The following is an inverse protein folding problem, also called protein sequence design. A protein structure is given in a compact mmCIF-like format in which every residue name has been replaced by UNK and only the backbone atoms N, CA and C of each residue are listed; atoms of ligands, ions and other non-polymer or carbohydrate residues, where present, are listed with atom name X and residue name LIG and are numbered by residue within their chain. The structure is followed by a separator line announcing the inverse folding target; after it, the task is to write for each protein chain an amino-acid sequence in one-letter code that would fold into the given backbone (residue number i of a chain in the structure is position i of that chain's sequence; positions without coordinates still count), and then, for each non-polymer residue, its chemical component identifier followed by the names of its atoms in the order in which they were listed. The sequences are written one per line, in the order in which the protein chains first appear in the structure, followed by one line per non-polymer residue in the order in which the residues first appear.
data_IF_169728199392
#
_entry.id   IF_169728199392
#
_cell.length_a   1.000
_cell.length_b   1.000
_cell.length_c   1.000
_cell.angle_alpha   90.00
_cell.angle_beta   90.00
_cell.angle_gamma   90.00
#
_symmetry.space_group_name_H-M   'P 1'
#
loop_
_entity.id
_entity.type
_entity.pdbx_description
1 polymer ?
#
# COMPACT_ATOMS: atom_id res chain seq x y z
N UNK A 1 -6.73 -4.36 -5.48
CA UNK A 1 -6.04 -3.13 -6.07
C UNK A 1 -4.77 -2.81 -6.79
N UNK A 2 -5.10 -2.09 -7.61
CA UNK A 2 -3.64 -1.96 -8.88
C UNK A 2 -3.15 -0.58 -9.19
N UNK A 3 -2.23 -0.57 -10.06
CA UNK A 3 -2.23 0.94 -10.35
C UNK A 3 -3.38 1.72 -10.74
N UNK A 4 -4.56 1.48 -11.26
CA UNK A 4 -5.18 2.56 -11.62
C UNK A 4 -5.98 3.68 -10.00
N UNK A 5 -5.34 3.23 -8.66
CA UNK A 5 -5.58 3.68 -7.52
C UNK A 5 -4.87 4.88 -7.84
N UNK A 6 -3.69 4.92 -8.47
CA UNK A 6 -3.51 6.04 -8.51
C UNK A 6 -3.04 7.21 -9.66
N UNK A 7 -4.15 6.58 -10.50
CA UNK A 7 -4.08 6.91 -11.96
C UNK A 7 -4.05 8.51 -12.07
N UNK A 8 -5.35 9.34 -11.11
CA UNK A 8 -5.22 10.53 -11.01
C UNK A 8 -4.41 11.19 -10.64
N UNK A 9 -3.30 10.71 -9.44
CA UNK A 9 -1.90 11.48 -8.67
C UNK A 9 -1.19 11.44 -10.45
N UNK A 10 -0.99 10.13 -11.10
CA UNK A 10 0.42 9.97 -12.19
C UNK A 10 -0.21 11.52 -12.85
N UNK A 11 -1.28 11.63 -13.16
CA UNK A 11 -1.80 12.63 -14.64
C UNK A 11 -1.26 13.93 -13.83
N UNK A 12 -1.57 14.08 -12.58
CA UNK A 12 -1.47 15.39 -11.53
C UNK A 12 0.32 15.26 -11.73
N UNK A 13 1.02 14.67 -11.42
CA UNK A 13 2.82 14.76 -11.36
C UNK A 13 3.40 14.62 -12.54
N UNK A 14 2.74 13.98 -13.43
CA UNK A 14 3.39 13.98 -14.45
C UNK A 14 4.17 14.99 -15.51
N UNK A 15 3.57 16.11 -15.18
CA UNK A 15 4.71 17.84 -15.55
C UNK A 15 5.83 17.45 -14.73
N UNK A 16 5.84 16.78 -13.42
CA UNK A 16 7.11 17.74 -12.55
C UNK A 16 7.69 16.29 -12.59
N UNK A 17 7.42 14.98 -12.28
CA UNK A 17 8.04 13.77 -11.87
C UNK A 17 7.30 12.50 -13.05
N UNK A 18 8.94 12.14 -12.96
CA UNK A 18 8.56 10.54 -14.17
C UNK A 18 7.49 9.41 -12.74
N UNK A 19 6.68 9.32 -12.87
CA UNK A 19 5.36 8.25 -12.30
C UNK A 19 5.78 7.00 -12.55
N UNK A 20 6.03 6.23 -11.58
CA UNK A 20 6.58 4.57 -12.03
C UNK A 20 5.37 3.76 -11.02
N UNK A 21 4.43 3.10 -11.27
CA UNK A 21 2.91 2.67 -10.64
C UNK A 21 3.12 1.34 -10.57
N UNK A 22 4.42 0.76 -10.07
CA UNK A 22 4.44 -0.97 -10.08
C UNK A 22 3.04 -2.00 -9.56
N UNK A 23 2.87 -2.63 -10.39
CA UNK A 23 1.36 -4.10 -10.02
C UNK A 23 2.36 -4.72 -9.21
N UNK A 24 1.83 -5.14 -8.03
CA UNK A 24 2.31 -6.57 -6.65
C UNK A 24 2.21 -7.64 -7.46
N UNK A 25 2.91 -8.79 -7.15
CA UNK A 25 2.47 -9.91 -7.65
C UNK A 25 1.65 -10.14 -7.05
N UNK A 26 1.09 -11.46 -8.04
CA UNK A 26 -0.89 -12.12 -6.98
C UNK A 26 -1.75 -11.05 -7.71
N UNK A 27 -1.58 -9.51 -7.96
CA UNK A 27 -2.35 -9.01 -8.12
C UNK A 27 -2.92 -8.82 -9.94
N UNK A 28 -3.91 -7.84 -10.14
CA UNK A 28 -4.45 -8.13 -11.51
C UNK A 28 -3.48 -7.62 -12.75
N UNK A 29 -2.66 -8.12 -13.40
CA UNK A 29 -1.79 -7.50 -14.59
C UNK A 29 -0.85 -7.65 -14.05
N UNK A 30 -0.20 -8.62 -12.78
CA UNK A 30 1.00 -9.45 -12.52
C UNK A 30 0.51 -10.60 -13.88
N UNK A 31 2.02 -11.36 -13.50
CA UNK A 31 2.25 -12.45 -14.47
C UNK A 31 2.61 -13.79 -13.54
N UNK A 32 3.18 -12.86 -12.52
CA UNK A 32 4.10 -13.89 -10.97
C UNK A 32 2.69 -13.75 -9.63
N UNK A 33 2.87 -14.95 -9.35
CA UNK A 33 2.06 -15.33 -8.65
C UNK A 33 2.52 -14.73 -6.93
N UNK A 34 1.82 -13.77 -6.03
CA UNK A 34 2.43 -13.77 -4.85
C UNK A 34 3.16 -14.35 -3.55
N UNK A 35 4.20 -14.52 -3.74
CA UNK A 35 5.06 -15.17 -2.34
C UNK A 35 5.08 -14.98 -0.94
N UNK A 36 5.67 -13.21 -1.11
CA UNK A 36 6.13 -13.08 -0.16
C UNK A 36 6.03 -11.01 -0.37
N UNK A 37 6.16 -10.38 0.80
CA UNK A 37 6.35 -8.83 1.16
C UNK A 37 7.50 -8.62 0.93
N UNK A 38 8.53 -10.08 1.00
CA UNK A 38 10.04 -9.60 0.84
C UNK A 38 10.36 -9.67 -0.74
N UNK A 39 9.63 -10.45 -0.90
CA UNK A 39 9.91 -10.75 -2.53
C UNK A 39 9.33 -9.48 -3.55
N UNK A 40 8.52 -9.09 -3.17
CA UNK A 40 7.63 -8.10 -4.07
C UNK A 40 8.61 -7.08 -3.38
N UNK A 41 9.37 -6.46 -2.40
CA UNK A 41 10.52 -5.03 -1.93
C UNK A 41 11.87 -5.36 -3.08
N UNK A 42 12.36 -7.29 -3.13
CA UNK A 42 13.52 -7.02 -3.33
C UNK A 42 13.02 -6.93 -5.25
N UNK A 43 11.97 -7.13 -5.62
CA UNK A 43 11.83 -7.17 -7.25
C UNK A 43 11.93 -5.47 -7.67
N UNK A 44 11.06 -4.94 -6.74
CA UNK A 44 10.95 -3.48 -6.74
C UNK A 44 12.41 -2.55 -6.44
N UNK A 45 13.47 -3.31 -5.46
CA UNK A 45 14.55 -2.69 -5.33
C UNK A 45 15.27 -3.19 -6.71
N UNK A 46 15.43 -4.37 -7.36
CA UNK A 46 16.34 -4.81 -8.43
C UNK A 46 15.63 -3.84 -9.71
N UNK A 47 14.70 -3.44 -9.39
CA UNK A 47 14.10 -3.10 -10.77
C UNK A 47 14.52 -1.13 -10.82
N UNK A 48 14.79 -0.58 -9.47
CA UNK A 48 15.66 0.56 -9.09
C UNK A 48 16.52 0.75 -9.54
N UNK A 49 17.50 -0.24 -8.68
CA UNK A 49 18.87 -0.50 -8.77
C UNK A 49 19.22 -0.27 -10.70
N UNK A 50 18.36 -1.57 -11.15
CA UNK A 50 18.41 -1.09 -12.73
C UNK A 50 18.08 -0.23 -13.74
N UNK A 51 16.97 0.48 -13.62
CA UNK A 51 16.59 1.53 -14.17
C UNK A 51 17.18 2.58 -13.46
N UNK A 52 17.10 3.18 -12.44
CA UNK A 52 16.94 4.69 -11.86
C UNK A 52 18.32 4.37 -10.78
N UNK A 53 19.28 3.70 -11.68
CA UNK A 53 20.60 3.92 -10.53
C UNK A 53 20.78 3.54 -9.14
N UNK A 54 20.16 2.80 -8.61
CA UNK A 54 19.60 2.54 -6.81
C UNK A 54 19.11 3.68 -6.31
N UNK A 55 18.75 4.44 -7.04
CA UNK A 55 17.91 5.38 -5.59
C UNK A 55 16.88 6.70 -6.23
N UNK A 56 15.85 6.47 -6.15
CA UNK A 56 14.73 7.62 -6.08
C UNK A 56 14.44 8.63 -5.12
N UNK A 57 13.57 9.93 -5.77
CA UNK A 57 13.10 10.77 -5.21
C UNK A 57 12.40 10.45 -4.36
N UNK A 58 11.12 9.60 -4.51
CA UNK A 58 9.93 9.48 -3.56
C UNK A 58 9.63 8.14 -3.97
N UNK A 59 8.72 7.42 -2.85
CA UNK A 59 8.07 5.93 -3.09
C UNK A 59 7.04 5.89 -2.22
N UNK A 60 6.09 5.80 -2.47
CA UNK A 60 4.87 5.80 -1.83
C UNK A 60 3.76 4.78 -1.33
N UNK A 61 3.35 4.18 -0.24
CA UNK A 61 2.74 3.15 -0.45
C UNK A 61 1.29 3.31 0.15
N UNK A 62 0.38 2.24 0.04
CA UNK A 62 -0.99 2.42 0.73
C UNK A 62 -0.95 0.78 0.78
N UNK A 63 -1.36 0.68 2.58
CA UNK A 63 -1.65 -0.86 3.02
C UNK A 63 -0.32 -1.25 2.93
N UNK A 64 -1.30 -2.83 2.17
CA UNK A 64 -0.09 -3.71 1.81
C UNK A 64 1.52 -3.28 1.11
N UNK A 65 0.97 -2.24 -0.12
CA UNK A 65 1.69 -1.33 -0.76
C UNK A 65 2.18 -0.67 0.48
N UNK A 66 2.34 -0.19 1.30
CA UNK A 66 3.11 0.72 2.67
C UNK A 66 3.71 -0.47 3.50
N UNK A 67 3.35 -2.03 3.72
CA UNK A 67 3.83 -2.76 3.90
C UNK A 67 5.59 -3.26 3.27
N UNK A 68 5.18 -3.37 1.78
CA UNK A 68 5.88 -3.27 1.21
C UNK A 68 7.46 -2.16 1.12
N UNK A 69 6.61 -0.68 0.82
CA UNK A 69 7.87 -0.18 1.12
C UNK A 69 8.51 0.26 2.28
N UNK A 70 7.93 -0.44 3.66
CA UNK A 70 8.56 -0.39 4.90
C UNK A 70 9.54 -1.74 4.62
N UNK A 71 9.39 -2.80 4.48
CA UNK A 71 10.50 -4.03 3.92
C UNK A 71 11.76 -3.23 2.88
N UNK A 72 11.35 -2.71 1.63
CA UNK A 72 12.47 -1.76 1.21
C UNK A 72 13.09 -1.02 1.78
N UNK A 73 12.63 -0.21 2.90
CA UNK A 73 13.73 0.93 3.35
C UNK A 73 14.13 -0.06 4.83
N UNK A 74 13.88 -1.25 5.13
CA UNK A 74 14.90 -2.18 6.27
C UNK A 74 15.59 -2.70 5.25
N UNK A 75 15.86 -2.85 4.25
CA UNK A 75 16.59 -4.01 3.50
C UNK A 75 17.92 -2.99 2.94
N UNK A 76 17.01 -1.62 2.23
CA UNK A 76 17.98 -0.49 1.46
C UNK A 76 17.42 0.88 2.56
N UNK A 77 18.97 0.86 3.25
CA UNK A 77 18.50 2.11 3.89
C UNK A 77 18.64 3.40 2.91
N UNK A 78 19.25 3.57 1.96
CA UNK A 78 19.04 5.06 1.03
C UNK A 78 18.30 4.28 -0.32
N UNK A 79 17.25 3.60 -0.54
CA UNK A 79 16.73 3.65 -1.62
C UNK A 79 16.13 4.82 -2.31
N UNK A 80 15.46 5.64 -0.93
CA UNK A 80 14.81 6.73 -1.76
C UNK A 80 14.83 8.12 -0.64
N UNK A 81 14.62 9.12 -1.14
CA UNK A 81 15.09 10.23 0.00
C UNK A 81 13.89 10.71 0.62
N UNK A 82 12.81 10.47 0.06
CA UNK A 82 11.30 10.49 0.93
C UNK A 82 10.18 8.87 0.67
N UNK A 83 9.97 8.67 1.77
CA UNK A 83 8.93 7.74 2.06
C UNK A 83 7.83 8.17 2.64
N UNK A 84 6.60 7.76 1.58
CA UNK A 84 5.18 8.10 2.03
C UNK A 84 3.73 6.85 2.50
N UNK A 85 3.82 6.60 3.81
CA UNK A 85 3.34 5.14 4.15
C UNK A 85 1.78 5.57 5.01
N UNK A 86 1.19 5.06 4.03
CA UNK A 86 -0.02 5.45 4.44
C UNK A 86 -1.05 3.92 4.67
N UNK A 87 -1.68 4.10 5.47
CA UNK A 87 -2.55 3.15 6.67
C UNK A 87 -2.13 1.98 6.81
N UNK A 88 -0.66 1.88 6.65
CA UNK A 88 0.24 0.32 6.53
C UNK A 88 -0.35 -0.52 7.83
N UNK A 89 -0.29 -1.47 8.20
CA UNK A 89 -0.57 -2.53 9.84
C UNK A 89 0.82 -3.21 9.52
N UNK A 90 1.69 -2.93 11.35
CA UNK A 90 2.71 -3.77 11.37
C UNK A 90 2.33 -4.30 12.77
N UNK A 91 0.90 -4.31 13.03
CA UNK A 91 0.45 -5.30 14.64
C UNK A 91 0.09 -6.94 13.92
N UNK A 92 0.69 -8.05 13.70
CA UNK A 92 0.46 -9.01 13.22
C UNK A 92 -1.37 -9.29 13.66
N UNK A 93 -2.35 -9.77 12.98
CA UNK A 93 -3.34 -10.24 14.12
C UNK A 93 -3.41 -12.24 13.57
N UNK A 94 -3.06 -12.92 14.69
CA UNK A 94 -2.96 -14.28 14.79
C UNK A 94 -4.74 -14.47 13.97
N UNK A 95 -6.13 -14.43 14.76
CA UNK A 95 -6.69 -14.61 14.39
C UNK A 95 -7.09 -14.59 12.88
N UNK A 96 -7.22 -13.42 12.47
CA UNK A 96 -7.38 -12.76 11.20
C UNK A 96 -6.71 -13.63 10.08
N UNK A 97 -5.53 -14.01 10.15
CA UNK A 97 -4.72 -14.69 9.73
C UNK A 97 -5.24 -16.11 9.65
N UNK A 98 -5.43 -17.05 10.52
CA UNK A 98 -6.04 -17.87 10.69
C UNK A 98 -7.24 -18.00 9.63
N UNK A 99 -8.09 -16.94 10.31
CA UNK A 99 -9.63 -17.19 9.45
C UNK A 99 -9.49 -16.18 8.16
N UNK A 100 -8.22 -15.85 7.45
CA UNK A 100 -8.51 -15.59 6.12
C UNK A 100 -8.55 -16.46 5.05
N UNK A 101 -7.79 -17.90 4.85
CA UNK A 101 -8.01 -18.86 4.25
C UNK A 101 -9.77 -19.50 4.10
N UNK A 102 -10.00 -19.75 5.10
CA UNK A 102 -11.32 -20.06 5.34
C UNK A 102 -12.60 -19.50 4.58
N UNK A 103 -12.59 -18.22 5.06
CA UNK A 103 -13.33 -16.97 4.47
C UNK A 103 -12.96 -16.74 2.88
N UNK A 104 -12.05 -16.00 2.36
CA UNK A 104 -12.04 -16.62 1.12
C UNK A 104 -11.80 -18.09 0.77
N UNK A 105 -11.65 -18.45 1.02
CA UNK A 105 -12.22 -20.03 0.51
C UNK A 105 -13.66 -20.21 0.32
N UNK A 106 -14.25 -20.00 1.27
CA UNK A 106 -16.18 -20.52 0.75
C UNK A 106 -16.21 -18.94 0.35
N UNK A 107 -16.23 -18.31 0.43
CA UNK A 107 -16.75 -16.65 -0.19
C UNK A 107 -16.17 -16.51 -1.89
N UNK A 108 -15.11 -16.71 -2.13
CA UNK A 108 -14.43 -16.53 -3.01
C UNK A 108 -14.92 -16.46 -4.53
N UNK A 109 -16.26 -17.17 -4.54
CA UNK A 109 -17.28 -17.25 -5.98
C UNK A 109 -18.04 -16.15 -5.98
N UNK A 110 -18.04 -15.62 -4.80
CA UNK A 110 -19.00 -14.25 -4.58
C UNK A 110 -18.50 -13.06 -5.07
N UNK A 111 -17.30 -13.00 -4.93
CA UNK A 111 -16.38 -11.88 -5.34
C UNK A 111 -16.65 -11.42 -7.12
N UNK A 112 -16.91 -12.32 -7.68
CA UNK A 112 -17.71 -12.50 -9.48
C UNK A 112 -19.46 -11.67 -9.55
N UNK A 113 -20.03 -12.02 -7.77
CA UNK A 113 -20.97 -11.74 -8.48
C UNK A 113 -21.28 -10.06 -7.98
N UNK A 114 -21.38 -9.05 -9.05
CA UNK A 114 -21.72 -7.91 -9.36
C UNK A 114 -22.19 -6.94 -7.84
N UNK A 115 -23.44 -7.26 -7.75
CA UNK A 115 -24.19 -7.09 -6.41
C UNK A 115 -23.53 -6.87 -4.99
N UNK A 116 -22.66 -8.21 -4.82
CA UNK A 116 -21.78 -8.69 -3.89
C UNK A 116 -20.74 -7.66 -3.69
N UNK A 117 -19.86 -7.39 -5.06
CA UNK A 117 -18.88 -6.60 -5.86
C UNK A 117 -19.28 -5.33 -5.12
N UNK A 118 -20.40 -4.80 -5.30
CA UNK A 118 -21.07 -3.27 -4.54
C UNK A 118 -20.84 -3.24 -3.91
N UNK A 119 -21.68 -3.78 -2.65
CA UNK A 119 -21.79 -4.32 -1.45
C UNK A 119 -20.55 -3.90 -0.89
N UNK A 120 -19.22 -4.95 -1.38
CA UNK A 120 -18.06 -4.79 -0.79
C UNK A 120 -16.96 -3.32 -0.91
N UNK A 121 -17.33 -3.28 -2.17
CA UNK A 121 -16.97 -1.66 -2.42
C UNK A 121 -17.21 -0.85 -1.84
N UNK A 122 -18.56 -0.60 -1.66
CA UNK A 122 -19.15 0.68 -0.66
C UNK A 122 -18.48 0.48 0.88
N UNK A 123 -18.77 -0.51 1.72
CA UNK A 123 -17.31 -0.95 2.81
C UNK A 123 -16.08 -0.60 2.80
N UNK A 124 -15.57 -0.17 1.63
CA UNK A 124 -14.27 0.70 1.40
C UNK A 124 -13.97 2.24 1.32
N UNK A 125 -15.39 2.80 1.33
CA UNK A 125 -15.28 3.92 1.10
C UNK A 125 -14.36 4.67 -0.06
N UNK A 126 -14.56 4.18 -0.96
CA UNK A 126 -13.69 4.25 -2.66
C UNK A 126 -14.75 5.44 -2.95
N UNK A 127 -14.36 6.29 -3.71
CA UNK A 127 -14.86 6.87 -5.03
C UNK A 127 -15.67 6.26 -5.74
N UNK A 128 -16.75 6.21 -5.90
CA UNK A 128 -17.75 5.09 -7.30
C UNK A 128 -17.06 5.08 -8.41
N UNK A 129 -16.34 6.00 -8.72
CA UNK A 129 -15.81 6.25 -10.16
C UNK A 129 -14.75 5.18 -10.46
N UNK A 130 -14.46 4.34 -9.23
CA UNK A 130 -13.20 3.45 -9.61
C UNK A 130 -13.93 1.70 -9.23
N UNK A 131 -14.85 2.31 -8.86
CA UNK A 131 -15.77 0.72 -8.92
C UNK A 131 -15.69 -0.55 -10.12
N UNK A 132 -15.47 0.14 -11.32
CA UNK A 132 -15.69 -0.83 -12.57
C UNK A 132 -13.99 -1.06 -12.76
N UNK A 133 -12.96 -0.65 -12.54
CA UNK A 133 -11.72 -0.84 -12.03
C UNK A 133 -11.74 -1.98 -11.21
N UNK A 134 -11.94 -1.86 -9.56
CA UNK A 134 -12.53 -2.52 -8.47
C UNK A 134 -12.62 -3.87 -8.89
N UNK A 135 -13.65 -3.76 -9.27
CA UNK A 135 -14.81 -5.30 -10.33
C UNK A 135 -13.68 -5.79 -11.22
N UNK A 136 -13.24 -5.18 -11.94
CA UNK A 136 -12.49 -5.89 -13.48
C UNK A 136 -11.42 -6.32 -12.99
N UNK A 137 -10.30 -5.77 -11.88
CA UNK A 137 -9.74 -6.63 -11.51
C UNK A 137 -9.61 -7.46 -10.25
N UNK A 138 -10.53 -7.26 -9.29
CA UNK A 138 -11.23 -8.37 -8.19
C UNK A 138 -11.60 -9.65 -8.93
N UNK A 139 -11.97 -9.85 -9.95
CA UNK A 139 -12.53 -11.09 -10.57
C UNK A 139 -11.09 -11.56 -11.69
N UNK A 140 -10.21 -11.08 -11.76
CA UNK A 140 -8.90 -11.58 -12.64
C UNK A 140 -7.73 -12.09 -11.61
N UNK A 141 -7.87 -11.29 -9.96
CA UNK A 141 -6.93 -11.87 -9.34
C UNK A 141 -6.97 -13.85 -8.81
N UNK A 142 -6.33 -14.29 -8.77
CA UNK A 142 -6.42 -15.73 -8.49
C UNK A 142 -6.73 -16.16 -6.72
N UNK A 143 -7.49 -17.07 -6.49
CA UNK A 143 -8.09 -17.43 -5.21
C UNK A 143 -6.56 -17.45 -4.32
N UNK A 144 -5.90 -18.50 -5.03
CA UNK A 144 -4.04 -18.09 -3.91
C UNK A 144 -3.64 -17.36 -3.82
N UNK A 145 -3.62 -16.32 -4.85
CA UNK A 145 -2.94 -14.87 -4.38
C UNK A 145 -3.71 -14.48 -3.65
N UNK A 146 -4.95 -14.18 -3.56
CA UNK A 146 -5.79 -13.61 -2.96
C UNK A 146 -5.71 -13.86 -1.09
N UNK A 147 -5.85 -14.97 -1.08
CA UNK A 147 -5.23 -15.64 0.30
C UNK A 147 -3.99 -15.33 0.60
N UNK A 148 -3.01 -15.73 -0.15
CA UNK A 148 -1.67 -15.46 0.30
C UNK A 148 -1.09 -13.90 0.53
N UNK A 149 -1.49 -13.06 -0.71
CA UNK A 149 -1.72 -11.78 0.08
C UNK A 149 -2.08 -11.37 0.90
N UNK A 150 -3.28 -11.68 1.74
CA UNK A 150 -4.04 -11.01 2.77
C UNK A 150 -3.13 -11.88 4.15
N UNK A 151 -3.17 -13.22 4.04
CA UNK A 151 -2.20 -13.80 5.09
C UNK A 151 -0.77 -13.26 5.27
N UNK A 152 0.08 -12.53 4.21
CA UNK A 152 1.18 -12.04 4.44
C UNK A 152 0.63 -10.26 5.09
N UNK A 153 0.25 -9.75 4.67
CA UNK A 153 -0.27 -8.94 5.28
C UNK A 153 -0.77 -8.97 6.62
N UNK A 154 -1.86 -9.63 7.06
CA UNK A 154 -1.98 -9.75 8.18
C UNK A 154 -1.09 -10.52 9.30
N UNK A 155 -0.33 -11.10 8.81
CA UNK A 155 1.21 -11.49 10.02
C UNK A 155 2.37 -10.54 9.74
N UNK A 156 2.57 -9.66 8.81
CA UNK A 156 3.47 -8.33 8.83
C UNK A 156 3.96 -7.95 9.76
N UNK A 157 5.08 -7.97 10.39
CA UNK A 157 5.95 -7.62 11.57
C UNK A 157 7.12 -6.46 11.13
N UNK A 158 6.94 -5.16 11.58
CA UNK A 158 8.12 -4.24 11.53
C UNK A 158 9.40 -5.03 11.49
N UNK A 159 9.92 -4.69 10.74
CA UNK A 159 11.20 -5.24 11.11
C UNK A 159 12.66 -4.09 11.18
N UNK A 160 13.07 -4.63 12.38
CA UNK A 160 13.93 -3.74 13.22
C UNK A 160 14.87 -3.15 12.33
N UNK A 161 15.43 -3.57 11.46
CA UNK A 161 16.63 -2.73 10.63
C UNK A 161 16.19 -1.30 9.85
N UNK A 162 14.43 -0.89 9.87
CA UNK A 162 14.00 -0.06 9.45
C UNK A 162 14.89 0.85 10.41
N UNK A 163 15.28 1.31 11.67
CA UNK A 163 15.74 2.00 12.15
C UNK A 163 16.90 2.90 11.66
N UNK A 164 17.30 2.01 10.64
CA UNK A 164 18.61 2.55 10.15
C UNK A 164 18.52 2.92 8.45
N UNK A 165 16.72 3.69 8.31
CA UNK A 165 16.66 3.98 7.07
C UNK A 165 17.53 5.71 7.19
N UNK A 166 17.61 6.40 5.64
CA UNK A 166 18.10 7.25 5.29
C UNK A 166 16.60 7.99 4.97
N UNK A 167 16.31 7.80 4.58
CA UNK A 167 15.07 8.09 4.14
C UNK A 167 14.32 9.27 5.11
N UNK A 168 13.78 9.90 4.92
CA UNK A 168 12.23 10.89 5.72
C UNK A 168 11.09 10.55 5.65
N UNK A 169 10.50 9.68 6.22
CA UNK A 169 9.36 9.01 6.21
C UNK A 169 7.99 9.73 6.85
N UNK A 170 7.26 9.80 6.30
CA UNK A 170 5.98 10.42 6.14
C UNK A 170 4.91 9.80 6.59
N UNK A 171 4.13 9.38 7.24
CA UNK A 171 3.15 8.06 7.98
C UNK A 171 1.69 9.07 7.52
N UNK A 172 1.21 8.64 7.33
CA UNK A 172 -0.71 8.90 6.85
C UNK A 172 -1.23 7.73 7.63
N UNK A 173 -2.43 8.10 8.04
CA UNK A 173 -4.01 7.58 8.40
C UNK A 173 -4.72 8.20 8.60
N UNK A 174 -6.20 7.53 8.56
CA UNK A 174 -7.24 7.96 8.41
C UNK A 174 -7.66 8.46 9.74
N UNK A 175 -8.53 9.12 10.18
CA UNK A 175 -9.20 9.17 11.97
C UNK A 175 -10.01 7.87 12.31
N UNK A 176 -10.78 7.70 11.04
CA UNK A 176 -11.66 6.59 10.90
C UNK A 176 -11.37 5.15 11.11
N UNK A 177 -10.45 5.13 11.01
CA UNK A 177 -9.56 3.96 10.57
C UNK A 177 -9.20 2.85 11.99
N UNK A 178 -9.41 1.48 11.34
CA UNK A 178 -9.53 0.63 13.03
C UNK A 178 -8.28 1.07 13.71
N UNK A 179 -8.36 1.06 14.90
CA UNK A 179 -7.29 1.01 16.20
C UNK A 179 -6.52 0.23 15.62
N UNK A 180 -5.96 -0.64 15.21
CA UNK A 180 -4.73 -0.98 14.93
C UNK A 180 -3.75 -0.43 13.71
N UNK A 181 -4.53 0.10 12.81
CA UNK A 181 -3.64 0.60 11.61
C UNK A 181 -3.02 2.06 12.32
N UNK A 182 -4.26 2.54 13.61
CA UNK A 182 -3.57 3.85 14.44
C UNK A 182 -2.69 3.30 15.08
N UNK A 183 -2.17 2.63 16.07
CA UNK A 183 -1.46 1.83 16.76
C UNK A 183 0.33 1.86 16.04
N UNK A 184 -0.33 0.87 14.99
CA UNK A 184 0.14 0.42 13.50
C UNK A 184 1.83 1.71 13.62
N UNK A 185 0.60 2.80 12.96
CA UNK A 185 1.37 4.31 12.89
C UNK A 185 2.12 4.88 13.79
N UNK A 186 1.63 4.61 14.70
CA UNK A 186 2.53 5.22 16.33
C UNK A 186 3.73 4.00 16.17
N UNK A 187 3.49 2.94 16.16
CA UNK A 187 4.96 1.97 16.22
C UNK A 187 5.61 2.17 14.85
N UNK A 188 5.44 2.38 14.05
CA UNK A 188 6.36 3.10 12.96
C UNK A 188 6.77 4.01 13.63
N UNK A 189 6.23 5.34 13.92
CA UNK A 189 7.05 6.02 13.50
C UNK A 189 7.78 6.33 15.15
N UNK A 190 7.25 5.88 16.07
CA UNK A 190 8.33 4.99 17.66
C UNK A 190 9.66 4.71 16.75
N UNK A 191 9.56 3.90 15.90
CA UNK A 191 10.66 2.57 15.51
C UNK A 191 11.72 3.50 14.08
N UNK A 192 11.28 4.58 13.79
CA UNK A 192 12.00 5.71 12.78
C UNK A 192 12.40 6.26 13.46
N UNK A 193 13.36 7.05 14.20
CA UNK A 193 13.23 8.89 14.16
C UNK A 193 13.81 9.45 13.04
N UNK A 194 12.84 10.64 13.30
CA UNK A 194 12.60 11.93 12.55
C UNK A 194 11.39 11.63 11.76
N UNK A 195 11.08 10.40 11.61
CA UNK A 195 9.59 10.14 10.76
C UNK A 195 8.31 11.14 11.22
N UNK A 196 7.55 11.53 10.54
CA UNK A 196 6.32 12.18 10.90
C UNK A 196 4.82 11.67 10.58
N UNK A 197 4.02 11.49 11.48
CA UNK A 197 3.01 10.88 11.41
C UNK A 197 1.79 12.42 10.89
N UNK A 198 0.49 11.74 10.27
CA UNK A 198 -0.05 12.95 10.34
C UNK A 198 -1.53 11.85 10.30
N UNK A 199 -2.23 12.47 11.17
CA UNK A 199 -3.93 11.96 11.15
C UNK A 199 -4.50 12.97 10.57
N UNK A 200 -5.48 11.88 9.52
CA UNK A 200 -6.13 13.00 8.71
C UNK A 200 -7.81 12.90 9.13
N UNK A 201 -8.13 13.96 9.80
CA UNK A 201 -9.86 14.05 9.91
C UNK A 201 -10.86 13.26 8.92
N UNK A 202 -11.74 12.32 9.65
CA UNK A 202 -12.84 12.14 8.58
C UNK A 202 -12.58 11.04 7.87
N UNK A 203 -10.88 10.94 7.49
CA UNK A 203 -10.98 9.78 6.42
C UNK A 203 -10.78 8.60 6.96
N UNK A 204 -11.08 7.71 6.20
CA UNK A 204 -11.37 6.16 6.64
C UNK A 204 -9.70 5.46 5.55
N UNK A 205 -9.58 3.76 5.79
CA UNK A 205 -8.95 3.40 5.63
C UNK A 205 -8.17 3.74 3.75
N UNK A 206 -6.76 4.90 3.29
CA UNK A 206 -6.51 4.56 1.93
C UNK A 206 -7.37 6.00 1.58
N UNK A 207 -8.17 6.81 2.24
CA UNK A 207 -8.86 7.70 1.91
C UNK A 207 -8.75 8.76 1.57
N UNK A 208 -6.72 9.03 1.83
CA UNK A 208 -6.41 10.28 1.62
C UNK A 208 -5.78 9.66 0.20
N UNK A 209 -4.93 8.63 -0.51
CA UNK A 209 -4.55 8.60 -2.00
C UNK A 209 -5.92 8.04 -2.58
N UNK A 210 -6.86 7.32 -2.12
CA UNK A 210 -7.86 7.06 -3.29
C UNK A 210 -9.11 7.77 -3.53
N UNK A 211 -9.42 9.02 -2.25
CA UNK A 211 -10.17 10.13 -2.83
C UNK A 211 -10.03 11.25 -2.42
N UNK A 212 -8.72 11.64 -2.38
CA UNK A 212 -7.95 13.11 -2.75
C UNK A 212 -7.02 12.88 -3.48
N UNK A 213 -6.65 13.10 -4.83
CA UNK A 213 -5.93 12.72 -5.69
C UNK A 213 -5.04 14.13 -5.82
N UNK A 214 -5.72 14.99 -5.62
CA UNK A 214 -5.17 16.66 -5.87
C UNK A 214 -4.25 16.96 -4.32
N UNK A 215 -4.77 16.71 -3.24
CA UNK A 215 -4.23 16.95 -1.98
C UNK A 215 -3.13 16.05 -1.52
N UNK A 216 -3.48 14.70 -1.94
CA UNK A 216 -2.15 13.53 -1.60
C UNK A 216 -1.11 14.29 -3.47
N UNK A 217 -0.95 14.35 -4.37
CA UNK A 217 -0.51 15.05 -5.49
C UNK A 217 0.44 16.56 -4.97
N UNK A 218 -0.24 16.74 -4.95
CA UNK A 218 0.16 18.54 -3.55
C UNK A 218 0.90 17.74 -2.33
N UNK A 219 0.63 17.47 -1.17
CA UNK A 219 1.60 16.55 -0.47
C UNK A 219 2.86 16.40 -0.90
N UNK A 220 2.76 15.57 -2.14
CA UNK A 220 3.87 14.84 -2.84
C UNK A 220 4.86 16.23 -3.15
N UNK A 221 4.41 17.27 -3.37
CA UNK A 221 5.56 18.18 -3.92
C UNK A 221 5.76 18.88 -2.76
N UNK A 222 5.02 19.24 -1.90
CA UNK A 222 5.35 19.87 -0.40
C UNK A 222 6.50 18.85 0.13
N UNK A 223 6.94 17.62 0.10
CA UNK A 223 7.59 16.39 1.02
C UNK A 223 9.01 16.82 -0.15
N UNK A 224 8.86 17.14 -1.65
CA UNK A 224 9.86 16.65 -2.37
C UNK A 224 10.58 17.90 -2.67
N UNK A 225 9.90 19.21 -2.52
CA UNK A 225 11.06 20.47 -2.48
C UNK A 225 12.26 20.35 -1.46
N UNK A 226 12.52 19.91 -0.31
CA UNK A 226 13.29 20.21 0.04
C UNK A 226 14.64 18.66 -0.19
#
# INVERSE_FOLDING_TARGET
MSWWNYRRQAQILQSDYQVILPVLDGHAGSDRPFTSIRDNADAIIAWIDYFCGGHVCLIGGLSLGGQVLLEMLSVRRDICRYALVESASVIPSPLTHALTAPAFGSSYGLIRNRSFAKLQFASLHMQQALFEDYYRDTCLIQKADMIAFMQASTAYSLNPAIAGTAAQVHLFAGEKENRRILRSADAICGAIPGSRLTVLPGLYHGGFSLNDPQRYAQTIREIAVD
#
